data_IF_401981530214
#
_entry.id   IF_401981530214
#
_cell.length_a   1.000
_cell.length_b   1.000
_cell.length_c   1.000
_cell.angle_alpha   90.00
_cell.angle_beta   90.00
_cell.angle_gamma   90.00
#
_symmetry.space_group_name_H-M   'P 1'
#
loop_
_entity.id
_entity.type
_entity.pdbx_description
1 polymer ?
#
# COMPACT_ATOMS: atom_id res chain seq x y z
N UNK A 1 28.63 3.33 -5.77
CA UNK A 1 28.24 2.60 -5.30
C UNK A 1 26.60 2.89 -4.67
N UNK A 2 25.94 2.07 -4.60
CA UNK A 2 24.26 2.64 -4.58
C UNK A 2 23.81 2.00 -3.21
N UNK A 3 24.36 0.92 -2.35
CA UNK A 3 24.53 0.35 -1.08
C UNK A 3 23.80 1.34 0.15
N UNK A 4 23.95 2.56 0.11
CA UNK A 4 23.78 3.75 0.84
C UNK A 4 22.34 4.05 0.51
N UNK A 5 21.62 3.84 -0.66
CA UNK A 5 20.52 4.44 -1.00
C UNK A 5 19.55 3.52 -1.30
N UNK A 6 18.05 3.70 -1.16
CA UNK A 6 17.10 2.74 -1.48
C UNK A 6 16.09 3.48 -2.08
N UNK A 7 16.12 3.00 -3.11
CA UNK A 7 15.27 3.72 -4.32
C UNK A 7 14.27 2.58 -4.65
N UNK A 8 13.04 3.22 -4.80
CA UNK A 8 11.54 3.02 -4.84
C UNK A 8 10.64 3.20 -5.80
N UNK A 9 9.56 2.73 -6.36
CA UNK A 9 8.83 3.37 -6.97
C UNK A 9 6.96 2.92 -5.94
N UNK A 10 6.29 4.13 -6.31
CA UNK A 10 4.56 3.73 -5.88
C UNK A 10 4.24 2.48 -6.93
N UNK A 11 3.66 1.99 -5.83
CA UNK A 11 2.57 0.60 -6.37
C UNK A 11 1.50 1.08 -7.63
N UNK A 12 1.87 0.49 -8.78
CA UNK A 12 1.10 0.60 -9.99
C UNK A 12 2.08 1.34 -11.08
N UNK A 13 3.13 1.71 -10.45
CA UNK A 13 3.65 2.02 -11.77
C UNK A 13 4.34 1.56 -12.83
N UNK A 14 4.79 0.09 -12.61
CA UNK A 14 5.32 -0.45 -13.28
C UNK A 14 4.35 -1.44 -14.59
N UNK A 15 2.94 -1.37 -14.00
CA UNK A 15 2.50 -2.43 -14.23
C UNK A 15 0.99 -1.60 -15.51
N UNK A 16 0.60 -1.84 -16.01
CA UNK A 16 -0.67 -1.81 -16.55
C UNK A 16 -1.74 -0.72 -15.43
N UNK A 17 -2.45 0.10 -15.69
CA UNK A 17 -3.21 0.96 -15.03
C UNK A 17 -4.70 -0.32 -14.46
N UNK A 18 -5.10 0.10 -13.28
CA UNK A 18 -5.64 -0.59 -12.89
C UNK A 18 -7.24 0.15 -12.79
N UNK A 19 -8.13 -0.42 -13.43
CA UNK A 19 -9.45 0.77 -13.54
C UNK A 19 -8.98 2.15 -14.19
N UNK A 20 -8.03 2.68 -15.26
CA UNK A 20 -7.10 3.23 -15.83
C UNK A 20 -6.63 4.20 -14.76
N UNK A 21 -6.03 3.95 -13.98
CA UNK A 21 -5.49 4.93 -13.02
C UNK A 21 -4.45 3.66 -12.61
N UNK A 22 -2.80 4.62 -12.53
CA UNK A 22 -1.47 4.33 -11.71
C UNK A 22 -1.42 4.37 -10.63
N UNK A 23 -2.09 5.16 -9.91
CA UNK A 23 -2.30 5.26 -8.65
C UNK A 23 -3.31 4.37 -7.80
N UNK A 24 -3.17 3.10 -8.02
CA UNK A 24 -4.18 2.48 -7.03
C UNK A 24 -2.92 1.17 -7.16
N UNK A 25 -3.94 0.39 -6.52
CA UNK A 25 -3.42 -1.09 -5.95
C UNK A 25 -3.74 -2.08 -7.29
N UNK A 26 -2.81 -2.68 -7.69
CA UNK A 26 -3.01 -3.57 -9.03
C UNK A 26 -3.60 -4.87 -8.35
N UNK A 27 -5.00 -4.54 -8.19
CA UNK A 27 -5.83 -6.29 -7.84
C UNK A 27 -5.72 -7.46 -8.59
N UNK A 28 -5.14 -8.50 -7.86
CA UNK A 28 -5.04 -9.28 -8.97
C UNK A 28 -3.98 -9.83 -9.88
N UNK A 29 -3.18 -8.65 -10.01
CA UNK A 29 -1.81 -9.23 -10.14
C UNK A 29 -0.64 -8.08 -9.96
N UNK A 30 -0.70 -7.88 -8.65
CA UNK A 30 0.01 -6.52 -8.01
C UNK A 30 1.77 -7.52 -7.68
N UNK A 31 1.59 -9.02 -8.02
CA UNK A 31 2.75 -9.44 -6.90
C UNK A 31 3.83 -9.32 -7.94
N UNK A 32 2.81 -9.37 -9.60
CA UNK A 32 4.08 -9.31 -10.52
C UNK A 32 5.15 -7.55 -10.74
N UNK A 33 4.83 -6.78 -9.93
CA UNK A 33 5.32 -5.61 -9.87
C UNK A 33 6.71 -5.79 -8.56
N UNK A 34 6.26 -6.88 -8.29
CA UNK A 34 8.04 -7.16 -7.58
C UNK A 34 8.62 -7.68 -8.05
N UNK A 35 8.54 -8.12 -8.68
CA UNK A 35 9.35 -9.59 -9.96
C UNK A 35 10.04 -8.65 -10.60
N UNK A 36 9.05 -7.38 -11.21
CA UNK A 36 9.53 -6.49 -12.47
C UNK A 36 10.65 -5.20 -11.55
N UNK A 37 10.30 -5.25 -10.44
CA UNK A 37 11.37 -4.02 -9.68
C UNK A 37 12.94 -4.53 -9.35
N UNK A 38 12.84 -5.82 -9.13
CA UNK A 38 14.06 -6.67 -8.58
C UNK A 38 14.27 -6.39 -9.87
N UNK A 39 13.88 -6.90 -11.17
CA UNK A 39 14.32 -6.49 -12.27
C UNK A 39 15.33 -5.38 -12.57
N UNK A 40 14.65 -4.40 -12.52
CA UNK A 40 15.08 -3.02 -12.87
C UNK A 40 15.88 -2.84 -12.19
N UNK A 41 16.16 -3.01 -10.84
CA UNK A 41 17.14 -2.68 -9.32
C UNK A 41 16.53 -1.76 -8.84
N UNK A 42 15.53 -1.88 -8.44
CA UNK A 42 14.31 -0.95 -7.43
C UNK A 42 14.74 -1.73 -5.76
N UNK A 43 14.41 -1.44 -5.10
CA UNK A 43 14.34 -1.72 -3.73
C UNK A 43 13.31 -1.66 -3.02
N UNK A 44 12.24 -0.89 -3.57
CA UNK A 44 11.29 -0.81 -2.60
C UNK A 44 10.02 -0.05 -3.36
N UNK A 45 8.66 -0.95 -2.70
CA UNK A 45 7.29 -0.18 -3.65
C UNK A 45 6.70 0.11 -2.04
N UNK A 46 6.37 1.27 -2.68
CA UNK A 46 5.43 2.05 -1.46
C UNK A 46 3.69 1.06 -1.85
N UNK A 47 3.58 0.91 -0.98
CA UNK A 47 2.06 -0.48 -0.99
C UNK A 47 0.98 0.91 -0.98
N UNK A 48 -0.09 0.64 -1.63
CA UNK A 48 -1.46 1.83 -1.75
C UNK A 48 -2.58 0.62 -1.42
N UNK A 49 -3.29 1.25 -0.39
CA UNK A 49 -4.63 1.09 0.21
C UNK A 49 -5.52 2.15 -0.49
N UNK A 50 -6.21 1.47 -1.35
CA UNK A 50 -7.36 1.91 -1.81
C UNK A 50 -8.97 2.14 -1.26
N UNK A 51 -9.48 2.92 -1.19
CA UNK A 51 -11.25 2.85 -0.41
C UNK A 51 -11.79 1.39 -0.67
N UNK A 52 -12.02 1.35 -2.29
CA UNK A 52 -12.52 0.37 -3.01
C UNK A 52 -11.87 -0.86 -2.36
N UNK A 53 -13.07 -2.13 -1.71
CA UNK A 53 -12.98 -3.50 -1.57
C UNK A 53 -11.41 -3.68 -0.65
N UNK A 54 -11.77 -2.52 0.40
CA UNK A 54 -10.37 -2.21 1.76
C UNK A 54 -10.49 -3.27 1.67
N UNK A 55 -10.98 -4.55 2.60
CA UNK A 55 -10.43 -5.65 3.03
C UNK A 55 -10.08 -6.93 2.04
N UNK A 56 -10.58 -6.58 1.37
CA UNK A 56 -9.91 -7.72 0.18
C UNK A 56 -8.44 -7.12 -0.24
N UNK A 57 -7.99 -6.07 -0.14
CA UNK A 57 -6.35 -5.46 -0.23
C UNK A 57 -5.55 -6.08 0.99
N UNK A 58 -4.11 -6.50 0.26
CA UNK A 58 -3.49 -8.05 1.30
C UNK A 58 -3.17 -7.16 2.21
N UNK A 59 -3.06 -5.99 2.60
CA UNK A 59 -2.31 -5.18 3.51
C UNK A 59 -3.87 -5.57 4.77
N UNK A 60 -4.84 -6.10 4.77
CA UNK A 60 -5.84 -6.21 5.27
C UNK A 60 -6.41 -7.44 5.93
N UNK A 61 -5.58 -8.17 5.30
CA UNK A 61 -6.11 -9.71 6.02
C UNK A 61 -5.02 -10.63 5.90
N UNK A 62 -4.99 -11.30 7.02
CA UNK A 62 -3.92 -12.51 6.96
C UNK A 62 -3.22 -13.26 5.54
N UNK A 63 -4.32 -13.50 4.95
CA UNK A 63 -4.08 -14.68 3.92
C UNK A 63 -2.83 -13.14 2.90
N UNK A 64 -3.01 -12.27 2.61
CA UNK A 64 -2.63 -11.21 1.55
C UNK A 64 -1.21 -10.62 2.63
N UNK A 65 -1.58 -10.59 4.10
CA UNK A 65 -0.26 -10.19 4.55
C UNK A 65 1.12 -11.49 4.41
N UNK A 66 0.51 -12.35 4.35
CA UNK A 66 1.48 -13.93 4.08
C UNK A 66 2.28 -13.57 2.89
N UNK A 67 1.21 -13.40 1.49
CA UNK A 67 1.34 -13.32 0.40
C UNK A 67 2.17 -11.73 0.04
N UNK A 68 2.49 -10.98 1.20
CA UNK A 68 3.19 -9.88 0.86
C UNK A 68 4.93 -10.37 1.17
N UNK A 69 4.68 -10.79 2.26
CA UNK A 69 5.90 -11.62 3.14
C UNK A 69 6.53 -12.21 1.92
N UNK A 70 6.04 -13.31 1.71
CA UNK A 70 6.68 -13.65 0.65
C UNK A 70 7.12 -13.41 -0.58
N UNK A 71 6.41 -12.61 -0.95
CA UNK A 71 7.22 -11.92 -2.59
C UNK A 71 8.15 -10.67 -2.26
N UNK A 72 8.04 -9.86 -1.22
CA UNK A 72 9.30 -9.23 -0.82
C UNK A 72 10.73 -10.11 -0.05
N UNK A 73 10.15 -11.32 0.31
CA UNK A 73 11.42 -12.27 0.43
C UNK A 73 11.99 -13.02 -1.04
N UNK A 74 11.09 -13.34 -1.44
CA UNK A 74 11.70 -14.27 -3.09
C UNK A 74 12.21 -12.90 -3.95
N UNK A 75 11.81 -11.78 -3.64
CA UNK A 75 11.90 -10.64 -5.37
C UNK A 75 13.30 -9.54 -4.49
N UNK A 76 12.99 -9.76 -3.16
CA UNK A 76 14.22 -8.73 -2.69
C UNK A 76 13.77 -7.40 -2.25
N UNK A 77 12.63 -7.12 -2.65
CA UNK A 77 11.90 -5.74 -2.73
C UNK A 77 11.25 -5.64 -2.10
N UNK A 78 11.11 -4.76 -1.21
CA UNK A 78 10.61 -4.35 0.20
C UNK A 78 9.37 -3.69 0.46
N UNK A 79 8.33 -3.37 1.01
CA UNK A 79 7.67 -2.23 1.32
C UNK A 79 8.22 -1.53 3.04
N UNK A 80 8.36 -0.40 2.63
CA UNK A 80 8.61 -0.03 3.63
C UNK A 80 7.91 1.42 3.63
N UNK A 81 6.84 1.61 3.18
CA UNK A 81 5.94 2.38 3.48
C UNK A 81 4.56 1.94 2.90
N UNK A 82 3.51 2.94 3.26
CA UNK A 82 2.34 2.24 3.02
C UNK A 82 1.57 3.85 2.41
N UNK A 83 0.65 3.95 1.16
CA UNK A 83 -0.02 5.24 0.77
C UNK A 83 -1.33 5.19 1.27
N UNK A 84 -1.72 5.17 2.23
CA UNK A 84 -3.15 4.93 2.58
C UNK A 84 -3.94 5.87 1.95
N UNK A 85 -4.14 5.91 0.60
CA UNK A 85 -5.32 6.63 -0.35
C UNK A 85 -6.76 6.46 0.24
N UNK A 86 -6.92 5.62 0.29
CA UNK A 86 -8.65 5.04 1.45
C UNK A 86 -9.03 6.56 2.42
N UNK A 87 -8.07 7.27 2.93
CA UNK A 87 -8.17 8.12 3.79
C UNK A 87 -8.88 9.63 3.01
N UNK A 88 -8.75 9.12 1.45
CA UNK A 88 -9.06 10.44 0.78
C UNK A 88 -10.41 10.68 0.71
N UNK A 89 -10.75 9.47 0.30
CA UNK A 89 -12.52 9.29 0.50
C UNK A 89 -13.40 9.10 1.64
N UNK A 90 -12.52 8.61 3.38
CA UNK A 90 -12.83 8.69 4.04
C UNK A 90 -12.39 9.22 5.09
N UNK A 91 -12.23 10.44 4.98
CA UNK A 91 -10.99 10.89 6.09
C UNK A 91 -11.30 10.95 7.33
N UNK A 92 -10.12 11.42 8.44
CA UNK A 92 -10.38 11.69 9.63
C UNK A 92 -10.80 12.68 10.11
N UNK A 93 -11.05 13.59 9.38
CA UNK A 93 -11.55 14.84 9.54
C UNK A 93 -12.88 14.90 9.41
N UNK A 94 -13.77 14.21 8.97
CA UNK A 94 -14.86 14.18 8.40
C UNK A 94 -15.87 14.68 10.04
N UNK A 95 -16.83 15.56 9.56
CA UNK A 95 -18.25 15.92 10.24
C UNK A 95 -19.04 14.79 10.58
N UNK A 96 -19.08 13.27 9.91
CA UNK A 96 -20.03 12.72 10.70
C UNK A 96 -18.91 11.43 11.51
N UNK A 97 -19.45 11.35 12.80
CA UNK A 97 -18.78 10.37 13.50
C UNK A 97 -18.82 9.19 13.29
N UNK A 98 -19.67 8.56 12.38
CA UNK A 98 -19.99 6.99 11.62
C UNK A 98 -18.45 6.71 10.97
N UNK A 99 -18.49 7.98 10.23
CA UNK A 99 -17.49 7.80 9.32
C UNK A 99 -15.94 7.99 9.85
N UNK A 100 -15.55 8.86 11.08
CA UNK A 100 -14.82 8.92 11.87
C UNK A 100 -14.28 7.41 12.49
N UNK A 101 -14.92 7.25 13.13
CA UNK A 101 -15.21 5.70 13.85
C UNK A 101 -14.51 4.82 12.41
N UNK A 102 -15.35 4.70 11.82
CA UNK A 102 -14.83 3.38 10.66
C UNK A 102 -13.14 3.82 10.21
N UNK A 103 -12.87 5.03 9.89
CA UNK A 103 -11.68 5.37 9.88
C UNK A 103 -10.65 5.29 10.39
N UNK A 104 -10.96 5.31 11.85
CA UNK A 104 -10.25 4.88 12.93
C UNK A 104 -9.88 3.46 13.13
N UNK A 105 -10.85 2.70 12.96
CA UNK A 105 -10.70 1.31 12.79
C UNK A 105 -10.22 0.62 11.84
N UNK A 106 -9.67 0.83 10.37
CA UNK A 106 -9.36 0.96 9.51
C UNK A 106 -7.55 1.49 9.48
N UNK A 107 -7.40 2.54 10.07
CA UNK A 107 -6.00 2.66 10.44
C UNK A 107 -5.70 1.82 11.45
N UNK A 108 -6.16 1.95 12.50
CA UNK A 108 -5.90 1.25 13.48
C UNK A 108 -5.37 -0.47 13.09
N UNK A 109 -6.28 -1.05 12.41
CA UNK A 109 -6.02 -2.09 11.87
C UNK A 109 -4.25 -1.88 10.34
N UNK A 110 -4.58 -1.24 10.11
CA UNK A 110 -3.58 -1.31 8.98
C UNK A 110 -2.18 -0.27 9.65
N UNK A 111 -2.07 0.28 10.85
CA UNK A 111 -1.00 0.36 11.51
C UNK A 111 -0.62 -0.96 11.98
N UNK A 112 -0.92 -1.77 12.39
CA UNK A 112 -0.48 -3.01 13.11
C UNK A 112 -0.04 -4.13 12.06
N UNK A 113 -0.95 -3.82 10.66
CA UNK A 113 -0.83 -4.90 10.02
C UNK A 113 0.60 -4.90 9.15
N UNK A 114 1.08 -3.49 8.93
CA UNK A 114 2.03 -3.07 8.47
C UNK A 114 3.33 -3.10 9.17
N UNK A 115 3.09 -3.02 10.33
CA UNK A 115 4.06 -3.00 11.67
C UNK A 115 5.04 -4.32 11.75
N UNK A 116 3.71 -5.63 11.25
CA UNK A 116 3.84 -7.34 10.61
C UNK A 116 4.92 -7.47 9.60
N UNK A 117 4.78 -6.98 8.35
CA UNK A 117 4.91 -6.72 7.48
C UNK A 117 6.39 -5.82 7.52
N UNK A 118 6.69 -4.88 8.28
CA UNK A 118 8.44 -4.37 8.71
C UNK A 118 7.80 -3.18 7.93
N UNK A 119 6.78 -2.36 7.58
CA UNK A 119 6.80 -1.24 7.00
C UNK A 119 7.01 -0.47 7.86
N UNK A 120 7.66 1.00 7.39
CA UNK A 120 7.72 1.84 9.02
C UNK A 120 7.18 3.13 8.81
N UNK A 121 6.69 3.64 7.64
CA UNK A 121 5.31 4.54 7.22
C UNK A 121 4.43 4.28 6.96
N UNK A 122 3.41 4.96 7.44
CA UNK A 122 2.42 5.25 6.83
C UNK A 122 1.80 6.50 5.93
N UNK A 123 1.24 6.79 4.93
CA UNK A 123 1.15 8.38 4.61
C UNK A 123 -0.16 8.29 4.17
N UNK A 124 -0.91 9.20 5.12
CA UNK A 124 -2.37 9.61 5.34
C UNK A 124 -2.47 11.40 4.16
N UNK A 125 -2.59 10.92 3.30
CA UNK A 125 -3.29 12.17 2.22
C UNK A 125 -4.08 12.80 3.04
N UNK A 126 -3.63 14.31 3.42
CA UNK A 126 -4.39 15.09 4.08
C UNK A 126 -4.85 16.27 2.99
N UNK A 127 -5.68 16.01 1.77
CA UNK A 127 -5.91 16.67 0.39
C UNK A 127 -7.33 17.12 0.84
N UNK A 128 -7.76 18.52 0.05
CA UNK A 128 -9.26 18.70 0.16
C UNK A 128 -10.27 18.26 -0.78
N UNK A 129 -10.65 17.50 -0.38
CA UNK A 129 -11.28 16.34 -1.33
C UNK A 129 -12.79 17.62 -1.39
N UNK A 130 -13.22 18.11 -2.87
CA UNK A 130 -14.17 18.68 -3.23
C UNK A 130 -15.82 17.61 -2.76
#
# INVERSE_FOLDING_TARGET
>A
MLGQFHVGVMQGRLLPKFEGRYQAHPKGYWQEEFDLAGKVGLDLIEFILDFSDVMENPLMNSAGLTKIKDITQSSGVKVRSICADYFMEAPLHSSDPEQVDKSLSILYQLMKNAASIGAKDVVIPCVDHA
#
